data_IF_029127520374
#
_entry.id   IF_029127520374
#
_cell.length_a   1.000
_cell.length_b   1.000
_cell.length_c   1.000
_cell.angle_alpha   90.00
_cell.angle_beta   90.00
_cell.angle_gamma   90.00
#
_symmetry.space_group_name_H-M   'P 1'
#
loop_
_entity.id
_entity.type
_entity.pdbx_description
1 polymer ?
#
# COMPACT_ATOMS: atom_id res chain seq x y z
N UNK A 1 -5.64 -0.15 -55.88
CA UNK A 1 -6.31 -0.71 -55.34
C UNK A 1 -5.67 -0.94 -53.73
N UNK A 2 -5.08 0.14 -53.24
CA UNK A 2 -4.89 -0.28 -51.91
C UNK A 2 -5.80 -0.63 -51.24
N UNK A 3 -5.44 -2.07 -50.61
CA UNK A 3 -6.40 -3.14 -49.31
C UNK A 3 -6.22 -1.88 -48.23
N UNK A 4 -7.16 -1.23 -47.97
CA UNK A 4 -7.55 -0.67 -46.25
C UNK A 4 -7.98 -2.17 -45.55
N UNK A 5 -6.32 -2.03 -44.98
CA UNK A 5 -6.63 -2.94 -43.81
C UNK A 5 -7.24 -2.41 -42.84
N UNK A 6 -8.79 -2.69 -42.67
CA UNK A 6 -9.64 -2.69 -41.44
C UNK A 6 -9.07 -2.58 -40.24
N UNK A 7 -8.61 -1.33 -39.43
CA UNK A 7 -7.77 -1.33 -38.36
C UNK A 7 -8.86 -1.13 -37.16
N UNK A 8 -10.20 -0.88 -37.32
CA UNK A 8 -10.91 -1.36 -35.94
C UNK A 8 -11.62 -2.59 -35.20
N UNK A 9 -11.07 -3.77 -35.93
CA UNK A 9 -11.30 -5.00 -35.01
C UNK A 9 -10.73 -5.12 -33.83
N UNK A 10 -11.21 -5.38 -32.69
CA UNK A 10 -10.56 -5.62 -31.43
C UNK A 10 -10.20 -6.95 -31.78
N UNK A 11 -8.66 -6.97 -31.71
CA UNK A 11 -7.91 -8.50 -31.70
C UNK A 11 -7.85 -9.01 -30.71
N UNK A 12 -8.03 -10.60 -30.68
CA UNK A 12 -8.36 -11.60 -29.49
C UNK A 12 -6.97 -12.59 -29.85
N UNK A 13 -6.20 -13.01 -28.96
CA UNK A 13 -4.98 -13.39 -28.90
C UNK A 13 -5.56 -14.52 -27.89
N UNK A 14 -5.20 -16.04 -28.40
CA UNK A 14 -5.91 -17.44 -27.79
C UNK A 14 -4.16 -17.81 -27.22
N UNK A 15 -4.07 -18.07 -25.60
CA UNK A 15 -2.77 -18.20 -25.04
C UNK A 15 -3.12 -19.98 -24.43
N UNK A 16 -2.60 -20.67 -25.48
CA UNK A 16 -2.83 -21.95 -24.38
C UNK A 16 -1.59 -22.26 -23.39
N UNK A 17 -1.97 -24.09 -22.93
CA UNK A 17 -1.07 -24.26 -21.47
C UNK A 17 0.22 -24.87 -22.38
N UNK A 18 0.54 -24.82 -23.73
CA UNK A 18 1.42 -25.08 -24.58
C UNK A 18 2.39 -23.98 -25.43
N UNK A 19 1.87 -22.86 -25.03
CA UNK A 19 2.28 -21.62 -25.08
C UNK A 19 3.37 -21.46 -24.45
N UNK A 20 4.76 -21.20 -24.91
CA UNK A 20 6.16 -20.80 -24.05
C UNK A 20 6.16 -19.28 -23.48
N UNK A 21 6.53 -19.69 -22.16
CA UNK A 21 6.30 -17.54 -21.22
C UNK A 21 6.55 -16.69 -21.98
N UNK A 22 7.80 -17.12 -22.80
CA UNK A 22 8.77 -16.08 -23.38
C UNK A 22 7.74 -15.10 -24.30
N UNK A 23 7.24 -16.69 -25.52
CA UNK A 23 6.18 -16.30 -26.66
C UNK A 23 4.84 -15.38 -26.08
N UNK A 24 4.40 -15.50 -24.77
CA UNK A 24 3.16 -15.28 -24.42
C UNK A 24 4.04 -13.62 -24.01
N UNK A 25 4.64 -13.36 -23.28
CA UNK A 25 5.08 -11.91 -23.24
C UNK A 25 5.60 -11.11 -24.62
N UNK A 26 5.96 -11.79 -25.41
CA UNK A 26 6.14 -10.91 -26.47
C UNK A 26 4.88 -11.04 -27.28
N UNK A 27 3.80 -11.80 -27.40
CA UNK A 27 2.51 -11.42 -27.92
C UNK A 27 1.53 -10.75 -27.04
N UNK A 28 1.40 -10.71 -25.64
CA UNK A 28 0.88 -9.60 -25.25
C UNK A 28 1.94 -8.06 -25.81
N UNK A 29 2.77 -8.09 -25.71
CA UNK A 29 3.80 -6.74 -26.23
C UNK A 29 2.77 -6.29 -27.85
N UNK A 30 2.69 -6.92 -28.16
CA UNK A 30 1.87 -6.52 -29.64
C UNK A 30 0.52 -5.92 -29.82
N UNK A 31 -0.12 -5.81 -28.18
CA UNK A 31 -1.49 -6.26 -27.76
C UNK A 31 -1.56 -4.40 -28.01
N UNK A 32 -2.86 -4.07 -28.35
CA UNK A 32 -3.73 -2.72 -28.23
C UNK A 32 -4.66 -2.10 -27.21
N UNK A 33 -4.34 -0.95 -26.61
CA UNK A 33 -6.20 -0.45 -26.08
C UNK A 33 -7.28 -1.12 -26.85
N UNK A 34 -8.44 -1.78 -25.95
CA UNK A 34 -9.39 -2.75 -26.53
C UNK A 34 -9.19 -4.12 -26.98
N UNK A 35 -7.81 -4.82 -26.60
CA UNK A 35 -7.75 -6.03 -27.57
C UNK A 35 -8.05 -7.11 -25.96
N UNK A 36 -8.15 -8.24 -26.51
CA UNK A 36 -8.88 -9.07 -25.45
C UNK A 36 -8.01 -10.46 -25.82
N UNK A 37 -7.56 -11.08 -24.38
CA UNK A 37 -6.98 -12.09 -24.04
C UNK A 37 -7.50 -13.38 -23.61
N UNK A 38 -7.25 -14.58 -24.25
CA UNK A 38 -8.35 -15.66 -23.83
C UNK A 38 -7.24 -17.06 -23.50
N UNK A 39 -7.02 -17.11 -22.53
CA UNK A 39 -6.49 -18.31 -21.28
C UNK A 39 -7.53 -19.26 -21.53
N UNK A 40 -6.84 -20.80 -21.59
CA UNK A 40 -7.77 -22.21 -21.61
C UNK A 40 -7.50 -22.39 -20.14
N UNK A 41 -6.16 -21.94 -19.54
CA UNK A 41 -6.02 -22.63 -18.24
C UNK A 41 -5.82 -21.34 -17.06
N UNK A 42 -5.64 -22.14 -16.11
CA UNK A 42 -5.14 -21.19 -14.49
C UNK A 42 -3.98 -20.94 -15.07
N UNK A 43 -2.76 -21.30 -15.25
CA UNK A 43 -1.28 -21.11 -15.13
C UNK A 43 -1.29 -19.89 -16.32
N UNK A 44 -1.14 -20.13 -17.50
CA UNK A 44 -1.30 -19.24 -18.02
C UNK A 44 -2.33 -18.21 -17.72
N UNK A 45 -3.19 -17.57 -17.29
CA UNK A 45 -4.41 -16.92 -16.86
C UNK A 45 -3.44 -16.10 -16.10
N UNK A 46 -2.78 -16.75 -14.72
CA UNK A 46 -2.30 -16.07 -13.60
C UNK A 46 -0.98 -15.09 -14.36
N UNK A 47 -0.45 -16.10 -15.64
CA UNK A 47 1.29 -15.78 -15.58
C UNK A 47 0.75 -14.08 -16.56
N UNK A 48 -0.39 -14.02 -17.52
CA UNK A 48 -0.84 -13.16 -18.49
C UNK A 48 -1.44 -11.68 -17.13
N UNK A 49 -2.25 -12.61 -15.79
CA UNK A 49 -2.65 -11.53 -15.48
C UNK A 49 -1.50 -10.74 -14.18
N UNK A 50 -0.32 -11.33 -14.11
CA UNK A 50 0.99 -10.82 -13.53
C UNK A 50 1.76 -9.49 -14.14
N UNK A 51 1.75 -10.19 -15.77
CA UNK A 51 2.34 -9.46 -16.54
C UNK A 51 1.64 -7.77 -16.60
N UNK A 52 0.30 -7.86 -16.64
CA UNK A 52 -0.19 -6.71 -17.08
C UNK A 52 -0.28 -5.92 -15.99
N UNK A 53 -0.26 -6.87 -14.62
CA UNK A 53 -0.24 -5.79 -13.57
C UNK A 53 1.04 -5.01 -13.56
N UNK A 54 1.88 -5.75 -13.65
CA UNK A 54 3.60 -5.22 -13.80
C UNK A 54 3.78 -4.11 -14.85
N UNK A 55 3.21 -4.20 -15.85
CA UNK A 55 3.39 -3.03 -17.20
C UNK A 55 1.87 -1.82 -16.94
N UNK A 56 1.32 -1.95 -15.47
CA UNK A 56 0.32 -1.41 -15.68
C UNK A 56 -0.70 -0.93 -16.72
N UNK A 57 -1.26 -2.09 -17.16
CA UNK A 57 -1.41 -2.14 -18.77
C UNK A 57 -3.67 -1.93 -18.83
N UNK A 58 -3.80 -1.06 -18.58
CA UNK A 58 -4.98 -0.76 -18.32
C UNK A 58 -6.29 -1.07 -19.22
N UNK A 59 -5.78 -1.59 -20.68
CA UNK A 59 -7.19 -1.22 -21.85
C UNK A 59 -7.47 -2.65 -22.32
N UNK A 60 -6.34 -3.89 -21.61
CA UNK A 60 -6.75 -4.74 -22.13
C UNK A 60 -7.38 -6.13 -21.07
N UNK A 61 -8.21 -6.87 -22.10
CA UNK A 61 -9.50 -7.62 -20.83
C UNK A 61 -8.51 -8.96 -21.23
N UNK A 62 -8.27 -9.58 -20.10
CA UNK A 62 -7.39 -10.98 -19.58
C UNK A 62 -8.86 -11.61 -19.59
N UNK A 63 -9.25 -12.72 -20.30
CA UNK A 63 -10.21 -13.57 -20.03
C UNK A 63 -9.92 -15.20 -19.64
N UNK A 64 -10.67 -15.93 -19.13
CA UNK A 64 -10.11 -17.19 -18.58
C UNK A 64 -11.57 -17.53 -19.40
N UNK A 65 -11.60 -19.35 -19.81
CA UNK A 65 -12.62 -19.53 -20.80
C UNK A 65 -12.64 -21.14 -20.53
N UNK A 66 -13.63 -21.62 -20.10
CA UNK A 66 -13.54 -23.18 -20.67
C UNK A 66 -13.76 -23.50 -22.06
N UNK A 67 -13.78 -25.04 -21.89
CA UNK A 67 -13.86 -25.88 -22.94
C UNK A 67 -14.87 -25.75 -23.85
N UNK A 68 -15.87 -25.16 -23.42
CA UNK A 68 -17.24 -24.79 -23.92
C UNK A 68 -16.79 -23.13 -24.67
N UNK A 69 -16.37 -22.61 -24.81
CA UNK A 69 -15.76 -20.86 -24.77
C UNK A 69 -16.81 -20.20 -23.89
N UNK A 70 -17.04 -20.60 -22.74
CA UNK A 70 -17.68 -19.72 -21.95
C UNK A 70 -16.90 -19.14 -21.16
N UNK A 71 -17.11 -17.93 -20.38
CA UNK A 71 -16.16 -17.29 -19.46
C UNK A 71 -16.26 -17.32 -18.05
N UNK A 72 -14.90 -18.24 -17.69
CA UNK A 72 -14.95 -18.74 -15.92
C UNK A 72 -14.00 -17.20 -15.18
N UNK A 73 -13.67 -17.06 -16.00
CA UNK A 73 -12.98 -15.61 -15.05
C UNK A 73 -12.75 -14.39 -15.98
N UNK A 74 -12.55 -12.83 -15.50
CA UNK A 74 -12.46 -12.16 -16.36
C UNK A 74 -10.94 -10.94 -15.67
N UNK A 75 -10.50 -10.54 -16.04
CA UNK A 75 -9.37 -9.44 -15.45
C UNK A 75 -9.11 -8.80 -16.36
N UNK A 76 -9.11 -6.91 -16.12
CA UNK A 76 -8.80 -6.34 -16.13
C UNK A 76 -8.01 -4.82 -15.22
N UNK A 77 -7.04 -5.08 -15.80
CA UNK A 77 -6.17 -3.85 -14.53
C UNK A 77 -6.56 -3.06 -14.33
N UNK A 78 -7.04 -2.23 -13.25
CA UNK A 78 -7.35 -1.10 -12.88
C UNK A 78 -5.67 -0.47 -12.41
N UNK A 79 -5.49 1.09 -12.66
CA UNK A 79 -4.88 1.78 -12.18
C UNK A 79 -5.23 1.59 -10.52
N UNK A 80 -4.67 1.77 -9.11
CA UNK A 80 -5.04 1.92 -7.55
C UNK A 80 -5.17 3.55 -8.31
N UNK A 81 -6.45 3.87 -7.66
CA UNK A 81 -7.25 4.81 -7.66
C UNK A 81 -5.92 5.87 -6.79
N UNK A 82 -5.50 7.28 -7.32
CA UNK A 82 -4.40 7.95 -6.89
C UNK A 82 -4.64 8.07 -5.77
N UNK A 83 -6.03 8.25 -4.91
CA UNK A 83 -6.86 8.58 -3.76
C UNK A 83 -6.86 6.80 -2.66
N UNK A 84 -6.30 5.94 -3.12
CA UNK A 84 -6.58 5.15 -2.53
C UNK A 84 -5.00 4.70 -1.82
N UNK A 85 -4.47 4.91 -0.69
CA UNK A 85 -3.67 5.08 -0.02
C UNK A 85 -4.08 4.20 0.69
N UNK A 86 -3.33 2.34 0.31
CA UNK A 86 -4.30 1.15 0.86
C UNK A 86 -3.99 1.18 2.45
N UNK A 87 -5.37 1.34 3.18
CA UNK A 87 -5.20 1.32 4.68
C UNK A 87 -4.24 0.11 4.98
N UNK A 88 -4.18 -0.49 4.70
CA UNK A 88 -2.66 -1.41 5.21
C UNK A 88 -1.74 -0.86 5.54
N UNK A 89 -1.03 -0.11 4.40
CA UNK A 89 -0.02 0.13 4.61
C UNK A 89 0.09 1.54 5.16
N UNK A 90 -0.83 2.46 5.56
CA UNK A 90 -1.06 3.46 6.74
C UNK A 90 -1.13 2.41 7.84
N UNK A 91 -1.98 1.91 8.17
CA UNK A 91 -1.72 0.91 8.98
C UNK A 91 -0.34 0.43 10.00
N UNK A 92 0.72 -0.34 8.49
CA UNK A 92 1.75 -0.43 9.44
C UNK A 92 2.98 0.25 9.22
N UNK A 93 2.70 1.55 8.28
CA UNK A 93 3.93 2.46 8.90
C UNK A 93 3.31 3.11 9.99
N UNK A 94 1.78 3.07 10.08
CA UNK A 94 1.65 3.55 11.72
C UNK A 94 2.21 2.90 12.79
N UNK A 95 1.74 1.81 12.98
CA UNK A 95 2.26 0.68 13.93
C UNK A 95 4.00 0.65 13.75
N UNK A 96 4.54 0.76 12.61
CA UNK A 96 6.11 0.90 12.91
C UNK A 96 6.46 2.37 13.59
N UNK A 97 5.86 3.22 13.35
CA UNK A 97 6.18 4.67 14.48
C UNK A 97 5.76 4.66 16.12
N UNK A 98 4.67 3.64 16.38
CA UNK A 98 4.51 3.29 17.65
C UNK A 98 5.30 2.21 18.05
N UNK A 99 5.71 1.32 17.41
CA UNK A 99 6.90 0.83 18.25
C UNK A 99 8.27 1.97 18.14
N UNK A 100 8.51 2.53 17.31
CA UNK A 100 9.64 2.98 17.14
C UNK A 100 9.55 4.09 18.68
N UNK A 101 8.30 4.84 18.90
CA UNK A 101 7.87 5.63 20.26
C UNK A 101 8.12 4.99 21.46
N UNK A 102 7.23 3.67 21.19
CA UNK A 102 7.89 2.49 22.61
C UNK A 102 9.33 2.13 22.58
N UNK A 103 10.47 2.44 21.74
CA UNK A 103 11.63 1.75 22.26
C UNK A 103 12.08 2.86 22.76
N UNK A 104 12.02 4.43 22.44
CA UNK A 104 12.50 5.20 22.93
C UNK A 104 12.20 5.60 24.62
N UNK A 105 10.59 5.45 24.77
CA UNK A 105 10.39 5.54 25.93
C UNK A 105 10.71 4.22 26.55
N UNK A 106 11.19 3.45 26.86
CA UNK A 106 11.62 2.39 27.12
C UNK A 106 13.00 2.25 27.55
N UNK A 107 13.77 2.98 26.47
CA UNK A 107 15.24 4.07 26.40
C UNK A 107 15.58 4.89 27.73
N UNK A 108 14.58 5.75 27.66
CA UNK A 108 14.74 6.56 28.71
C UNK A 108 14.22 6.36 30.19
N UNK A 109 13.13 4.99 30.34
CA UNK A 109 13.36 4.43 31.15
C UNK A 109 14.34 4.18 31.84
N UNK A 110 15.06 3.20 31.19
CA UNK A 110 16.34 2.34 31.46
C UNK A 110 17.57 3.16 31.70
N UNK A 111 17.44 4.52 31.31
CA UNK A 111 18.46 5.88 31.51
C UNK A 111 18.30 6.56 32.65
N UNK A 112 17.13 6.06 33.72
CA UNK A 112 16.81 7.18 34.58
C UNK A 112 15.74 7.45 34.46
N UNK A 113 15.50 8.34 33.21
CA UNK A 113 14.14 9.40 33.17
C UNK A 113 12.80 8.85 32.76
N UNK A 114 12.12 9.53 33.05
CA UNK A 114 10.75 9.30 33.22
C UNK A 114 10.15 10.36 32.49
N UNK A 115 9.01 10.08 31.16
CA UNK A 115 8.14 10.78 30.68
C UNK A 115 6.96 11.49 31.57
N UNK A 116 6.58 12.30 31.76
CA UNK A 116 5.29 12.87 32.01
C UNK A 116 4.67 13.59 31.26
N UNK A 117 3.30 13.74 31.86
CA UNK A 117 2.19 14.31 30.63
C UNK A 117 2.06 15.34 32.02
N UNK A 118 1.72 16.70 30.97
CA UNK A 118 1.39 17.99 30.83
C UNK A 118 0.28 18.61 30.31
N UNK A 119 -0.63 19.18 30.77
CA UNK A 119 -1.64 19.64 29.96
C UNK A 119 -1.16 20.39 28.55
N UNK A 120 -0.25 20.85 28.97
CA UNK A 120 0.49 21.55 27.81
C UNK A 120 1.90 21.04 26.99
N UNK A 121 2.04 19.74 27.15
CA UNK A 121 2.91 18.98 26.47
C UNK A 121 3.60 17.78 27.38
N UNK A 122 4.56 17.01 26.68
CA UNK A 122 5.47 15.95 27.16
C UNK A 122 6.71 16.76 27.69
N UNK A 123 6.88 16.51 29.02
CA UNK A 123 8.26 16.44 29.73
C UNK A 123 8.40 15.46 29.96
N UNK A 124 10.54 15.26 29.34
CA UNK A 124 11.01 14.12 30.20
C UNK A 124 11.83 15.12 31.56
N UNK A 125 11.76 14.24 32.95
CA UNK A 125 12.64 14.59 34.08
C UNK A 125 13.27 12.95 34.37
N UNK A 126 14.20 13.26 35.34
CA UNK A 126 14.85 11.61 36.24
C UNK A 126 13.94 11.31 36.46
N UNK A 127 13.96 9.75 37.26
CA UNK A 127 13.00 9.47 37.74
C UNK A 127 12.66 9.36 39.18
N UNK A 128 13.88 10.16 39.82
CA UNK A 128 14.43 10.59 41.14
C UNK A 128 13.41 11.63 41.82
N UNK A 129 13.41 12.73 40.42
CA UNK A 129 12.35 13.92 40.02
C UNK A 129 10.87 13.61 40.13
N UNK A 130 10.64 12.59 39.46
CA UNK A 130 9.11 12.01 38.87
C UNK A 130 8.60 11.86 40.16
N UNK A 131 8.91 11.31 40.93
CA UNK A 131 7.98 11.17 42.42
C UNK A 131 7.67 12.34 43.25
N UNK A 132 8.28 13.67 43.02
CA UNK A 132 8.22 14.43 43.83
C UNK A 132 7.17 15.79 42.81
N UNK A 133 6.20 15.84 43.27
CA UNK A 133 5.07 16.57 42.06
C UNK A 133 5.95 18.35 41.85
N UNK A 134 5.94 18.64 43.53
CA UNK A 134 7.08 19.97 43.39
C UNK A 134 7.90 20.21 42.68
N UNK A 135 8.64 18.83 42.65
CA UNK A 135 10.06 19.10 42.18
C UNK A 135 10.21 19.63 40.45
N UNK A 136 9.22 18.96 39.88
CA UNK A 136 8.79 19.01 38.79
C UNK A 136 8.67 20.30 38.04
N UNK A 137 8.61 21.28 39.16
CA UNK A 137 8.19 22.64 38.94
C UNK A 137 9.43 23.04 38.69
N UNK A 138 10.77 22.39 38.86
CA UNK A 138 12.34 23.27 39.05
C UNK A 138 12.50 22.78 37.73
N UNK A 139 13.61 24.16 37.48
CA UNK A 139 14.62 24.53 36.45
C UNK A 139 15.83 22.98 35.81
N UNK A 140 15.58 21.94 36.77
CA UNK A 140 15.96 20.60 36.17
C UNK A 140 15.14 19.78 35.27
N UNK A 141 13.69 20.15 34.90
CA UNK A 141 13.15 19.52 33.90
C UNK A 141 13.47 20.22 32.79
N UNK A 142 13.36 19.33 31.54
CA UNK A 142 13.77 19.47 30.29
C UNK A 142 12.87 19.28 29.68
N UNK A 143 12.30 20.54 29.08
CA UNK A 143 11.27 20.91 28.09
C UNK A 143 11.71 20.32 26.70
N UNK A 144 10.64 19.14 26.10
CA UNK A 144 10.58 18.81 25.15
C UNK A 144 10.08 20.03 23.96
N UNK A 145 10.63 20.22 22.98
CA UNK A 145 10.35 21.04 22.08
C UNK A 145 9.24 20.55 21.23
N UNK A 146 8.28 20.67 21.35
CA UNK A 146 7.36 20.41 20.82
C UNK A 146 6.75 20.96 19.17
N UNK A 147 7.08 20.82 18.23
CA UNK A 147 7.24 21.17 17.34
C UNK A 147 5.54 21.22 17.02
N UNK A 148 4.58 21.36 17.62
CA UNK A 148 3.31 21.62 17.19
C UNK A 148 2.15 20.54 16.66
N UNK A 149 3.02 19.15 17.37
CA UNK A 149 2.35 17.71 17.34
C UNK A 149 0.96 17.50 18.10
N UNK A 150 1.10 18.25 19.26
CA UNK A 150 0.49 17.67 20.25
C UNK A 150 -1.33 18.04 20.10
N UNK A 151 -2.08 17.56 19.79
CA UNK A 151 -3.79 17.52 20.23
C UNK A 151 -4.62 17.32 21.62
N UNK A 152 -4.64 18.01 22.39
CA UNK A 152 -4.83 17.76 24.05
C UNK A 152 -6.56 17.83 24.12
N UNK A 153 -6.98 16.61 24.48
CA UNK A 153 -8.39 16.00 24.65
C UNK A 153 -8.68 16.55 25.83
N UNK A 154 -8.42 17.27 26.28
CA UNK A 154 -9.23 18.03 27.60
C UNK A 154 -9.74 19.40 27.30
N UNK A 155 -11.14 18.91 26.72
CA UNK A 155 -12.69 20.08 26.87
C UNK A 155 -13.52 19.25 26.25
N UNK A 156 -14.39 18.00 26.52
CA UNK A 156 -15.49 17.87 26.05
C UNK A 156 -16.11 16.18 27.17
N UNK A 157 -15.94 16.92 28.36
CA UNK A 157 -17.37 16.64 28.97
C UNK A 157 -17.63 18.19 29.79
N UNK A 158 -19.06 18.28 29.70
CA UNK A 158 -20.06 19.37 29.46
C UNK A 158 -19.59 19.95 30.97
#
# INVERSE_FOLDING_TARGET
MTLEINKDVPMHIEITSTTAQQQVHDELRQLRSGDRVHCDNVGQFLFCKRLLEQWRWSDILLLMMDDQKQVLKQFKYKPPAHDEVPRERLLKDQEQVVHALEKVFAHCHKVGLQVVSFSDGLVVVPKDLAEDPMALCSAAALGINDYETYTTFAEQVE
#
